data_IF_108314044560
#
_entry.id   IF_108314044560
#
_cell.length_a   1.000
_cell.length_b   1.000
_cell.length_c   1.000
_cell.angle_alpha   90.00
_cell.angle_beta   90.00
_cell.angle_gamma   90.00
#
_symmetry.space_group_name_H-M   'P 1'
#
loop_
_entity.id
_entity.type
_entity.pdbx_description
1 polymer ?
#
# COMPACT_ATOMS: atom_id res chain seq x y z
N UNK A 1 -10.24 5.00 11.35
CA UNK A 1 -10.26 3.92 10.59
C UNK A 1 -10.70 3.84 9.48
N UNK A 2 -11.05 3.83 7.69
CA UNK A 2 -11.56 4.01 6.99
C UNK A 2 -12.18 1.94 6.60
N UNK A 3 -13.78 2.29 6.84
CA UNK A 3 -14.59 0.88 6.39
C UNK A 3 -13.89 -0.09 5.17
N UNK A 4 -13.19 0.77 4.02
CA UNK A 4 -13.12 0.13 3.16
C UNK A 4 -11.60 -0.88 2.85
N UNK A 5 -10.81 -0.55 4.02
CA UNK A 5 -9.58 -1.32 4.53
C UNK A 5 -9.83 -2.20 5.59
N UNK A 6 -11.11 -2.97 5.96
CA UNK A 6 -11.37 -3.96 6.79
C UNK A 6 -10.91 -5.12 6.67
N UNK A 7 -10.54 -5.24 5.29
CA UNK A 7 -9.82 -6.47 4.48
C UNK A 7 -8.08 -6.51 3.82
N UNK A 8 -8.25 -5.48 4.48
CA UNK A 8 -6.77 -5.24 4.11
C UNK A 8 -6.24 -4.04 2.98
N UNK A 9 -5.71 -3.56 2.84
CA UNK A 9 -5.60 -2.78 1.42
C UNK A 9 -4.46 -2.99 0.24
N UNK A 10 -3.22 -3.42 0.51
CA UNK A 10 -2.27 -4.07 -0.67
C UNK A 10 -2.38 -5.41 -0.65
N UNK A 11 -2.87 -5.94 0.52
CA UNK A 11 -3.29 -7.02 0.69
C UNK A 11 -4.70 -7.41 0.31
N UNK A 12 -6.17 -6.56 0.38
CA UNK A 12 -6.70 -6.88 -0.02
C UNK A 12 -7.63 -7.52 -0.94
N UNK A 13 -8.60 -8.27 -0.96
CA UNK A 13 -9.03 -9.55 -1.75
C UNK A 13 -10.07 -8.81 -2.82
N UNK A 14 -9.81 -7.67 -2.71
CA UNK A 14 -11.12 -6.37 -3.73
C UNK A 14 -10.02 -5.45 -4.31
N UNK A 15 -9.70 -5.97 -5.74
CA UNK A 15 -9.28 -5.05 -6.32
C UNK A 15 -9.47 -3.53 -6.73
N UNK A 16 -10.37 -2.99 -6.21
CA UNK A 16 -10.32 -1.48 -5.88
C UNK A 16 -10.14 -1.15 -4.60
N UNK A 17 -10.24 -1.75 -3.63
CA UNK A 17 -9.43 -1.17 -2.22
C UNK A 17 -7.69 -1.16 -2.62
N UNK A 18 -7.12 -2.59 -3.71
CA UNK A 18 -6.14 -2.06 -3.93
C UNK A 18 -5.79 -1.07 -4.34
N UNK A 19 -6.56 -0.44 -5.56
CA UNK A 19 -6.44 0.55 -6.30
C UNK A 19 -6.57 1.41 -5.82
N UNK A 20 -7.07 2.09 -4.82
CA UNK A 20 -7.64 3.25 -4.17
C UNK A 20 -6.65 3.15 -3.22
N UNK A 21 -5.54 2.14 -2.30
CA UNK A 21 -4.92 2.23 -1.77
C UNK A 21 -3.79 2.46 -2.50
N UNK A 22 -3.18 2.10 -3.73
CA UNK A 22 -2.32 2.98 -4.25
C UNK A 22 -2.28 4.51 -4.55
N UNK A 23 -3.51 4.85 -4.76
CA UNK A 23 -3.69 6.13 -5.22
C UNK A 23 -3.61 6.99 -4.52
N UNK A 24 -3.78 6.54 -2.93
CA UNK A 24 -3.53 7.50 -1.56
C UNK A 24 -2.58 7.20 -1.20
N UNK A 25 -1.38 6.25 -1.27
CA UNK A 25 0.08 6.83 -1.43
C UNK A 25 0.72 6.86 -1.96
N UNK A 26 0.37 7.02 -3.57
CA UNK A 26 0.93 8.16 -4.41
C UNK A 26 0.58 9.75 -4.09
N UNK A 27 -0.57 9.64 -3.76
CA UNK A 27 -0.69 11.59 -3.09
C UNK A 27 -0.02 11.68 -1.93
N UNK A 28 -0.02 10.89 -0.77
CA UNK A 28 1.21 11.18 0.54
C UNK A 28 2.45 11.44 0.26
N UNK A 29 2.94 10.06 -1.35
CA UNK A 29 4.48 10.14 -1.33
C UNK A 29 4.90 11.47 -1.89
N UNK A 30 3.82 12.15 -3.15
CA UNK A 30 3.79 13.51 -3.78
C UNK A 30 3.75 14.53 -2.45
N UNK A 31 2.66 14.56 -1.52
CA UNK A 31 3.05 15.60 -0.42
C UNK A 31 4.14 15.49 0.54
N UNK A 32 4.52 14.17 0.98
CA UNK A 32 5.67 14.01 1.20
C UNK A 32 6.96 14.81 0.68
N UNK A 33 7.17 14.61 -0.52
CA UNK A 33 7.96 15.04 -1.21
C UNK A 33 8.14 16.22 -1.63
N UNK A 34 6.91 17.56 -1.65
CA UNK A 34 6.54 18.40 -1.95
C UNK A 34 7.09 19.14 -0.34
N UNK A 35 6.49 18.20 0.66
CA UNK A 35 7.01 19.28 2.01
C UNK A 35 8.51 19.04 2.53
N UNK A 36 9.44 18.25 1.22
CA UNK A 36 10.82 18.21 2.29
C UNK A 36 11.31 16.99 2.73
N UNK A 37 10.00 16.11 2.93
CA UNK A 37 10.40 14.95 3.84
C UNK A 37 11.52 14.28 3.48
N UNK A 38 12.13 13.86 4.27
CA UNK A 38 13.23 12.63 4.27
C UNK A 38 12.91 11.53 3.93
N UNK A 39 12.26 11.05 4.63
CA UNK A 39 11.47 9.42 4.76
C UNK A 39 10.30 9.62 4.36
N UNK A 40 9.88 7.95 3.77
CA UNK A 40 8.02 7.78 3.91
C UNK A 40 8.05 6.41 4.32
N UNK A 41 6.99 6.71 5.23
CA UNK A 41 6.75 5.33 6.06
C UNK A 41 5.42 4.31 5.53
N UNK A 42 5.83 2.82 5.28
CA UNK A 42 5.21 2.18 5.23
C UNK A 42 4.59 1.13 6.56
N UNK A 43 3.22 1.57 7.14
CA UNK A 43 2.98 0.83 8.35
C UNK A 43 1.63 -0.09 8.24
N UNK A 44 1.93 -1.51 7.57
CA UNK A 44 0.89 -2.30 7.55
C UNK A 44 -0.45 -2.58 8.48
N UNK A 45 -0.69 -1.42 9.15
CA UNK A 45 -1.61 -1.79 10.11
C UNK A 45 -3.00 -2.59 10.09
N UNK A 46 -3.33 -2.91 8.34
CA UNK A 46 -4.13 -4.49 8.34
C UNK A 46 -3.67 -5.08 7.48
N UNK A 47 -2.71 -5.28 6.91
CA UNK A 47 -1.42 -5.82 6.01
C UNK A 47 -1.32 -6.99 6.26
N UNK A 48 -2.36 -8.37 6.55
CA UNK A 48 -2.62 -9.02 7.30
C UNK A 48 -4.13 -9.80 7.60
N UNK A 49 -4.10 -10.86 8.44
CA UNK A 49 -5.46 -11.43 8.20
C UNK A 49 -5.80 -11.73 9.55
N UNK A 50 -7.15 -11.87 9.72
CA UNK A 50 -7.96 -12.18 11.10
C UNK A 50 -8.12 -14.01 11.28
N UNK A 51 -8.05 -14.12 10.06
CA UNK A 51 -8.18 -15.56 10.31
C UNK A 51 -7.33 -16.68 9.27
N UNK A 52 -6.66 -17.42 9.18
CA UNK A 52 -6.27 -18.04 8.05
C UNK A 52 -6.74 -18.93 6.97
N UNK A 53 -8.56 -19.04 7.36
CA UNK A 53 -9.21 -20.39 6.83
C UNK A 53 -9.53 -19.62 5.43
N UNK A 54 -9.62 -18.26 5.17
CA UNK A 54 -9.96 -17.18 4.22
C UNK A 54 -9.22 -15.85 3.82
N UNK A 55 -8.06 -16.78 4.18
CA UNK A 55 -6.47 -16.37 3.72
C UNK A 55 -6.08 -17.02 2.70
N UNK A 56 -5.09 -16.27 1.49
CA UNK A 56 -4.52 -16.76 0.44
C UNK A 56 -2.80 -15.90 1.02
N UNK A 57 -1.87 -16.54 2.28
CA UNK A 57 -0.99 -15.73 2.45
C UNK A 57 0.06 -15.66 1.15
N UNK A 58 0.07 -16.54 0.20
CA UNK A 58 0.81 -16.19 -0.74
C UNK A 58 0.19 -15.41 -1.85
N UNK A 59 -0.43 -15.19 -2.57
CA UNK A 59 -1.38 -14.42 -3.39
C UNK A 59 -1.17 -12.84 -2.48
N UNK A 60 -1.58 -12.78 -0.98
CA UNK A 60 -1.54 -11.27 0.09
C UNK A 60 -0.03 -10.49 0.05
N UNK A 61 0.60 -11.53 0.08
CA UNK A 61 2.39 -10.83 0.16
C UNK A 61 2.56 -10.52 -1.16
N UNK A 62 2.66 -11.75 -2.07
CA UNK A 62 2.81 -11.15 -3.81
C UNK A 62 1.94 -10.25 -4.04
N UNK A 63 0.67 -9.61 -3.65
CA UNK A 63 0.31 -8.45 -3.69
C UNK A 63 1.23 -7.20 -3.09
N UNK A 64 1.14 -7.34 -2.04
CA UNK A 64 2.15 -6.43 -1.25
C UNK A 64 3.45 -6.19 -2.02
N UNK A 65 4.05 -6.88 -2.34
CA UNK A 65 5.77 -6.85 -2.60
C UNK A 65 5.54 -6.27 -4.17
N UNK A 66 4.58 -6.58 -5.15
CA UNK A 66 3.70 -5.42 -6.38
C UNK A 66 3.79 -3.68 -5.33
N UNK A 67 3.28 -3.67 -4.92
CA UNK A 67 2.35 -2.62 -4.20
C UNK A 67 3.86 -2.12 -3.97
N UNK A 68 4.71 -2.42 -3.02
CA UNK A 68 5.89 -1.82 -2.77
C UNK A 68 6.85 -1.63 -3.89
N UNK A 69 6.84 -2.48 -4.62
CA UNK A 69 7.87 -2.07 -6.20
C UNK A 69 7.30 -1.36 -7.02
N UNK A 70 5.74 -0.85 -7.08
CA UNK A 70 5.30 0.32 -7.69
C UNK A 70 5.68 1.65 -7.12
N UNK A 71 5.75 1.70 -5.53
CA UNK A 71 5.67 2.97 -4.78
C UNK A 71 6.96 3.38 -5.15
N UNK A 72 8.43 2.34 -5.30
CA UNK A 72 9.32 2.39 -5.16
C UNK A 72 9.51 2.93 -6.97
N UNK A 73 9.32 2.34 -7.39
CA UNK A 73 9.15 3.17 -9.05
C UNK A 73 8.44 4.07 -9.33
N UNK A 74 7.11 4.87 -8.92
CA UNK A 74 6.81 6.13 -8.26
C UNK A 74 7.76 6.89 -7.50
N UNK A 75 8.28 6.63 -6.66
CA UNK A 75 9.37 7.52 -5.80
C UNK A 75 10.89 8.14 -6.56
N UNK A 76 11.20 7.21 -7.34
CA UNK A 76 12.05 7.24 -8.18
C UNK A 76 11.86 8.23 -9.66
N UNK A 77 10.47 8.22 -9.71
CA UNK A 77 10.11 8.92 -11.25
C UNK A 77 9.78 10.13 -10.63
N UNK A 78 9.03 10.70 -9.43
CA UNK A 78 8.91 12.03 -9.07
C UNK A 78 10.47 12.57 -8.47
N UNK A 79 11.44 11.91 -8.30
CA UNK A 79 12.74 12.29 -7.42
C UNK A 79 12.53 12.88 -6.46
N UNK A 80 12.38 11.83 -5.58
CA UNK A 80 11.85 11.51 -3.97
C UNK A 80 13.26 10.62 -3.80
N UNK A 81 14.41 11.28 -2.81
CA UNK A 81 15.72 10.35 -2.98
C UNK A 81 15.69 9.97 -1.04
#
# INVERSE_FOLDING_TARGET
MHPRYMHGAATSSELEVYAYGAAQVKKAMEATHYLGGENYVFWGGREGYQSLLNTDMERELNHLARFLEAAVAHKKKIGFN
#
